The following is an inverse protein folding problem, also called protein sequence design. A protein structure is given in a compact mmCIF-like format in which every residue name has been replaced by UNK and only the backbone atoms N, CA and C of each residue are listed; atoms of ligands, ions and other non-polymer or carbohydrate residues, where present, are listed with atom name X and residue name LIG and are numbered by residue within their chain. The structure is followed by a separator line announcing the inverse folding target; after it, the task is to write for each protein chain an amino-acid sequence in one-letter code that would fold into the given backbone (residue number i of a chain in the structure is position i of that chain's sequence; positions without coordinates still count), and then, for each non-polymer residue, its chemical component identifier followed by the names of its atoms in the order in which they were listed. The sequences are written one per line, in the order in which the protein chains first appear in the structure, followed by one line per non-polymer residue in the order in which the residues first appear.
data_IF_459186037325
#
_entry.id   IF_459186037325
#
_cell.length_a   1.000
_cell.length_b   1.000
_cell.length_c   1.000
_cell.angle_alpha   90.00
_cell.angle_beta   90.00
_cell.angle_gamma   90.00
#
_symmetry.space_group_name_H-M   'P 1'
#
loop_
_entity.id
_entity.type
_entity.pdbx_description
1 polymer ?
#
# COMPACT_ATOMS: atom_id res chain seq x y z
N UNK A 1 12.97 8.56 -17.20
CA UNK A 1 13.09 10.11 -15.85
C UNK A 1 13.00 9.64 -14.85
N UNK A 2 13.79 10.03 -14.42
CA UNK A 2 13.97 10.15 -12.72
C UNK A 2 12.31 10.34 -12.14
N UNK A 3 11.89 9.31 -11.39
CA UNK A 3 10.62 9.84 -10.51
C UNK A 3 10.63 11.28 -10.39
N UNK A 4 9.67 12.16 -10.77
CA UNK A 4 9.38 13.17 -10.32
C UNK A 4 9.77 14.16 -9.26
N UNK A 5 9.74 14.62 -8.92
CA UNK A 5 9.79 15.78 -7.31
C UNK A 5 8.81 15.82 -6.64
N UNK A 6 8.03 15.89 -7.13
CA UNK A 6 6.67 15.36 -6.67
C UNK A 6 5.78 14.26 -6.47
N UNK A 7 6.33 13.19 -7.11
CA UNK A 7 6.09 12.00 -6.73
C UNK A 7 6.58 11.34 -5.96
N UNK A 8 8.38 12.05 -5.44
CA UNK A 8 8.88 11.55 -4.63
C UNK A 8 8.92 12.42 -3.45
N UNK A 9 8.25 13.37 -3.28
CA UNK A 9 7.85 14.38 -2.00
C UNK A 9 6.62 13.78 -1.74
N UNK A 10 5.38 13.16 -2.33
CA UNK A 10 4.54 12.48 -1.91
C UNK A 10 4.91 10.90 -1.07
N UNK A 11 5.46 10.25 -1.42
CA UNK A 11 6.47 9.00 -1.08
C UNK A 11 6.71 9.49 0.32
N UNK A 12 7.69 10.06 0.46
CA UNK A 12 8.26 11.11 1.90
C UNK A 12 7.13 11.69 2.48
N UNK A 13 6.38 11.95 2.18
CA UNK A 13 4.93 12.14 2.84
C UNK A 13 4.39 11.30 3.35
N UNK A 14 4.44 10.45 2.85
CA UNK A 14 3.45 8.81 3.55
C UNK A 14 4.07 8.42 4.74
N UNK A 15 5.98 8.43 4.85
CA UNK A 15 6.74 8.12 5.89
C UNK A 15 6.55 9.29 6.81
N UNK A 16 6.81 10.25 6.60
CA UNK A 16 6.76 11.10 7.86
C UNK A 16 5.29 11.65 8.41
N UNK A 17 4.54 11.32 7.66
CA UNK A 17 3.39 11.53 8.39
C UNK A 17 3.04 10.05 8.95
N UNK A 18 3.23 9.06 8.75
CA UNK A 18 2.89 7.91 9.12
C UNK A 18 3.98 7.79 10.91
N UNK A 19 5.30 8.03 10.85
CA UNK A 19 6.18 8.36 12.15
C UNK A 19 5.50 9.18 13.03
N UNK A 20 4.62 10.54 12.31
CA UNK A 20 4.56 11.38 13.12
C UNK A 20 3.02 11.09 13.99
N UNK A 21 1.98 9.99 13.07
CA UNK A 21 0.69 9.94 13.63
C UNK A 21 1.43 8.45 14.75
N UNK A 22 2.54 7.05 14.62
CA UNK A 22 2.40 6.30 15.52
C UNK A 22 3.15 6.83 17.09
N UNK A 23 4.20 8.36 16.55
CA UNK A 23 4.55 8.56 17.34
C UNK A 23 3.98 9.23 18.91
N UNK A 24 2.52 9.97 17.93
CA UNK A 24 1.68 11.32 18.93
C UNK A 24 0.13 10.36 19.36
N UNK A 25 0.24 9.09 18.96
CA UNK A 25 -1.19 8.87 19.16
C UNK A 25 -0.96 8.45 20.54
N UNK A 26 -2.24 8.58 21.08
CA UNK A 26 -2.61 8.21 22.77
C UNK A 26 -3.18 6.67 22.68
N UNK A 27 -2.67 6.28 23.86
CA UNK A 27 -3.08 4.41 23.77
C UNK A 27 -4.55 4.38 23.66
N UNK A 28 -4.84 5.19 24.16
CA UNK A 28 -6.49 5.18 23.96
C UNK A 28 -7.11 4.94 22.37
N UNK A 29 -6.73 6.30 21.94
CA UNK A 29 -7.27 6.36 20.54
C UNK A 29 -6.48 5.39 19.75
N UNK A 30 -5.62 4.81 20.06
CA UNK A 30 -5.13 3.46 19.36
C UNK A 30 -6.04 2.14 19.65
N UNK A 31 -6.87 2.35 20.45
CA UNK A 31 -7.76 1.24 20.81
C UNK A 31 -9.71 1.70 20.56
N UNK A 32 -9.50 3.12 20.02
CA UNK A 32 -10.63 3.76 19.32
C UNK A 32 -10.94 3.27 18.40
N UNK A 33 -12.50 3.18 17.80
CA UNK A 33 -12.72 3.04 16.50
C UNK A 33 -12.37 3.83 15.44
N UNK A 34 -11.75 3.46 14.65
CA UNK A 34 -11.96 3.85 13.10
C UNK A 34 -12.65 4.72 12.07
N UNK A 35 -13.33 5.83 11.65
CA UNK A 35 -14.63 6.00 11.11
C UNK A 35 -14.94 5.42 9.59
N UNK A 36 -15.70 4.82 9.17
CA UNK A 36 -16.32 3.97 8.34
C UNK A 36 -15.46 2.63 7.86
N UNK A 37 -14.85 2.01 8.77
CA UNK A 37 -14.41 1.15 8.85
C UNK A 37 -14.45 0.16 9.93
N UNK A 38 -14.48 -0.76 9.54
CA UNK A 38 -14.39 -2.42 10.84
C UNK A 38 -13.42 -2.20 12.08
N UNK A 39 -12.41 -1.32 11.77
CA UNK A 39 -11.02 -1.51 12.08
C UNK A 39 -10.95 -0.68 13.59
N UNK A 40 -10.18 -0.69 14.41
CA UNK A 40 -9.46 0.05 15.70
C UNK A 40 -8.42 1.08 14.76
N UNK A 41 -8.01 2.37 15.55
CA UNK A 41 -6.97 3.53 14.83
C UNK A 41 -5.83 2.54 14.44
N UNK A 42 -5.14 1.33 15.84
CA UNK A 42 -4.11 0.56 15.76
C UNK A 42 -3.99 -0.43 14.76
N UNK A 43 -5.35 -0.84 14.27
CA UNK A 43 -5.54 -1.65 13.09
C UNK A 43 -5.29 -1.32 11.65
N UNK A 44 -6.09 0.05 11.69
CA UNK A 44 -5.77 0.73 10.19
C UNK A 44 -4.26 1.38 10.14
N UNK A 45 -3.56 2.04 10.78
CA UNK A 45 -2.49 2.49 10.77
C UNK A 45 -1.32 1.14 10.34
N UNK A 46 -1.88 0.04 11.19
CA UNK A 46 -1.07 -1.37 10.39
C UNK A 46 -1.30 -1.78 9.34
N UNK A 47 -2.45 -1.41 8.74
CA UNK A 47 -3.55 -1.69 7.29
C UNK A 47 -2.41 -0.15 6.37
N UNK A 48 -2.41 0.62 6.96
CA UNK A 48 -1.79 2.01 6.12
C UNK A 48 -0.52 1.70 5.66
N UNK A 49 0.29 0.99 7.12
CA UNK A 49 1.87 0.41 6.14
C UNK A 49 1.95 -0.92 5.49
N UNK A 50 0.67 -1.54 5.49
CA UNK A 50 0.53 -2.98 4.49
C UNK A 50 0.57 -2.65 3.26
N UNK A 51 0.00 -1.34 3.18
CA UNK A 51 -0.20 -0.78 1.91
C UNK A 51 1.13 -0.71 0.90
N UNK A 52 1.99 0.37 1.71
CA UNK A 52 3.82 0.28 1.47
C UNK A 52 3.99 -0.92 0.92
N UNK A 53 4.16 -2.21 1.80
CA UNK A 53 4.66 -3.37 1.67
C UNK A 53 3.88 -3.75 0.54
N UNK A 54 2.95 -3.84 0.27
CA UNK A 54 2.06 -4.42 -0.86
C UNK A 54 3.13 -4.12 -2.35
N UNK A 55 3.04 -2.67 -2.54
CA UNK A 55 3.42 -1.84 -3.50
C UNK A 55 4.47 -2.66 -3.47
N UNK A 56 5.30 -2.53 -2.73
CA UNK A 56 7.16 -2.78 -2.90
C UNK A 56 7.17 -4.60 -3.06
N UNK A 57 6.36 -5.22 -2.80
CA UNK A 57 6.28 -7.06 -3.24
C UNK A 57 5.93 -6.12 -4.70
N UNK A 58 4.58 -6.11 -5.37
CA UNK A 58 4.16 -5.85 -6.60
C UNK A 58 5.53 -5.60 -7.52
N UNK A 59 6.49 -4.38 -7.35
CA UNK A 59 7.25 -3.72 -7.64
C UNK A 59 7.88 -4.99 -8.77
N UNK A 60 8.51 -6.20 -8.37
CA UNK A 60 9.27 -6.85 -9.21
C UNK A 60 8.44 -8.00 -9.69
N UNK A 61 6.93 -7.70 -9.09
CA UNK A 61 5.84 -9.24 -9.27
C UNK A 61 5.86 -8.27 -10.91
N UNK A 62 5.64 -7.20 -11.20
CA UNK A 62 4.86 -6.65 -12.54
C UNK A 62 6.11 -6.34 -13.36
N UNK A 63 7.09 -6.51 -12.70
CA UNK A 63 8.28 -6.71 -13.57
C UNK A 63 8.42 -8.35 -14.59
N UNK A 64 8.00 -9.03 -13.80
CA UNK A 64 7.80 -10.85 -14.05
C UNK A 64 7.05 -10.96 -15.02
N UNK A 65 5.66 -10.23 -14.49
CA UNK A 65 4.49 -10.51 -15.91
C UNK A 65 4.79 -9.34 -16.69
N UNK A 66 5.43 -8.99 -16.92
CA UNK A 66 5.97 -7.36 -17.74
C UNK A 66 6.42 -8.65 -19.32
N UNK A 67 7.13 -9.45 -18.72
CA UNK A 67 8.07 -10.72 -19.60
C UNK A 67 6.65 -11.77 -20.32
N UNK A 68 5.89 -11.75 -19.67
CA UNK A 68 4.59 -13.01 -20.75
C UNK A 68 3.34 -12.30 -21.79
N UNK A 69 2.70 -13.08 -22.47
CA UNK A 69 1.77 -12.54 -23.35
C UNK A 69 0.31 -12.36 -22.11
N UNK A 70 0.08 -11.15 -22.58
CA UNK A 70 -1.08 -10.02 -21.92
C UNK A 70 -2.11 -11.42 -21.40
N UNK A 71 -2.41 -12.42 -22.16
CA UNK A 71 -2.91 -13.26 -21.33
C UNK A 71 -3.07 -14.32 -20.22
N UNK A 72 -1.72 -14.15 -20.26
CA UNK A 72 -1.50 -14.89 -18.78
C UNK A 72 -1.63 -13.76 -17.40
N UNK A 73 -1.08 -12.61 -17.59
CA UNK A 73 -1.24 -11.46 -16.26
C UNK A 73 -3.11 -11.47 -16.61
N UNK A 74 -3.94 -11.60 -17.68
CA UNK A 74 -5.75 -11.74 -17.32
C UNK A 74 -5.83 -12.77 -17.09
N UNK A 75 -5.69 -13.85 -16.86
CA UNK A 75 -5.63 -15.07 -16.34
C UNK A 75 -5.59 -15.01 -14.67
N UNK A 76 -4.40 -14.87 -14.41
CA UNK A 76 -3.93 -14.20 -13.47
C UNK A 76 -5.00 -12.87 -12.19
N UNK A 77 -5.00 -11.99 -12.92
CA UNK A 77 -6.14 -11.40 -12.63
C UNK A 77 -7.01 -11.87 -12.06
N UNK A 78 -8.20 -12.57 -13.13
CA UNK A 78 -9.52 -13.24 -13.68
C UNK A 78 -9.18 -14.36 -12.42
N UNK A 79 -8.07 -15.03 -11.94
CA UNK A 79 -8.32 -16.04 -10.61
C UNK A 79 -8.36 -15.31 -9.20
N UNK A 80 -7.27 -13.79 -9.31
CA UNK A 80 -7.29 -13.13 -7.86
C UNK A 80 -8.90 -12.31 -7.59
N UNK A 81 -9.66 -12.11 -9.15
CA UNK A 81 -11.17 -11.37 -8.57
C UNK A 81 -11.56 -12.35 -8.40
N UNK A 82 -11.80 -13.54 -8.81
CA UNK A 82 -12.85 -14.49 -8.53
C UNK A 82 -12.07 -15.38 -7.02
N UNK A 83 -11.14 -14.55 -6.28
CA UNK A 83 -10.78 -14.51 -4.59
C UNK A 83 -11.26 -13.35 -4.03
N UNK A 84 -11.82 -12.13 -4.42
CA UNK A 84 -12.02 -10.84 -4.34
C UNK A 84 -12.86 -11.19 -2.58
N UNK A 85 -13.81 -12.13 -2.39
CA UNK A 85 -14.27 -12.35 -1.01
C UNK A 85 -13.20 -12.49 0.25
N UNK A 86 -12.69 -13.64 -0.40
CA UNK A 86 -11.51 -14.22 0.88
C UNK A 86 -10.75 -12.88 0.91
N UNK A 87 -10.07 -12.77 -0.48
CA UNK A 87 -9.44 -11.68 0.13
C UNK A 87 -9.74 -10.59 1.04
N UNK A 88 -10.74 -9.99 0.86
CA UNK A 88 -11.21 -8.83 2.01
C UNK A 88 -11.30 -9.19 3.08
N UNK A 89 -11.62 -10.58 3.32
CA UNK A 89 -11.45 -11.03 4.88
C UNK A 89 -10.01 -11.39 5.37
N UNK A 90 -9.14 -11.78 4.45
CA UNK A 90 -7.38 -11.91 4.83
C UNK A 90 -7.28 -10.25 4.96
N UNK A 91 -7.75 -9.53 3.85
CA UNK A 91 -7.05 -8.46 4.12
C UNK A 91 -7.32 -7.30 5.41
N UNK A 92 -8.39 -7.32 5.92
CA UNK A 92 -8.87 -7.50 7.68
C UNK A 92 -8.46 -8.16 8.82
N UNK A 93 -8.33 -9.61 8.28
CA UNK A 93 -7.11 -10.59 9.39
C UNK A 93 -6.22 -10.46 9.64
N UNK A 94 -5.45 -10.08 8.35
CA UNK A 94 -4.13 -9.76 8.37
C UNK A 94 -3.84 -8.27 9.07
N UNK A 95 -4.29 -7.44 8.75
CA UNK A 95 -4.64 -6.42 10.05
C UNK A 95 -4.54 -6.16 11.20
N UNK A 96 -5.68 -6.60 11.71
CA UNK A 96 -5.75 -7.18 13.17
C UNK A 96 -4.81 -8.11 13.67
N UNK A 97 -4.44 -9.37 12.98
CA UNK A 97 -3.14 -10.11 13.31
C UNK A 97 -2.24 -9.74 13.72
N UNK A 98 -1.90 -9.08 12.36
CA UNK A 98 -0.46 -8.33 12.69
C UNK A 98 -0.19 -6.72 13.34
N UNK A 99 -1.08 -6.01 13.69
CA UNK A 99 -1.30 -4.88 14.27
C UNK A 99 -0.82 -5.88 15.74
N UNK A 100 -1.42 -6.72 16.35
CA UNK A 100 -1.63 -7.58 17.58
C UNK A 100 -0.10 -8.43 17.54
N UNK A 101 0.29 -9.02 16.53
CA UNK A 101 1.27 -9.77 16.54
C UNK A 101 2.96 -9.03 16.51
N UNK A 102 2.78 -7.88 15.58
CA UNK A 102 4.61 -7.32 15.01
C UNK A 102 4.21 -5.89 16.09
N UNK A 103 3.23 -5.19 16.39
CA UNK A 103 3.22 -3.42 17.50
C UNK A 103 3.46 -2.35 16.06
N UNK A 104 3.04 -0.89 16.46
CA UNK A 104 3.30 0.06 15.53
C UNK A 104 4.61 0.56 15.71
N UNK A 105 5.51 0.03 16.51
CA UNK A 105 6.65 0.29 16.53
C UNK A 105 7.59 -0.43 15.50
N UNK A 106 7.46 -1.41 15.29
CA UNK A 106 7.46 -2.40 14.28
C UNK A 106 7.22 -2.16 12.70
N UNK A 107 5.93 -1.48 12.92
CA UNK A 107 5.63 -1.15 11.33
C UNK A 107 5.93 0.57 11.19
N UNK A 108 6.56 0.82 11.69
CA UNK A 108 7.08 2.47 12.04
C UNK A 108 7.94 2.24 11.53
N UNK A 109 9.23 1.10 11.83
CA UNK A 109 10.63 1.18 11.05
C UNK A 109 10.37 0.33 9.86
N UNK A 110 8.81 -0.55 9.28
CA UNK A 110 9.24 -1.06 8.15
C UNK A 110 8.51 0.28 7.37
N UNK A 111 7.92 0.97 7.91
CA UNK A 111 7.51 1.76 6.81
C UNK A 111 8.49 2.73 6.35
N UNK A 112 9.38 2.76 7.23
CA UNK A 112 10.76 3.62 6.76
C UNK A 112 11.94 2.78 6.03
N UNK A 113 11.48 1.73 6.25
CA UNK A 113 12.37 0.80 5.38
C UNK A 113 11.76 0.28 3.67
N UNK A 114 10.63 0.68 3.69
CA UNK A 114 10.04 0.61 2.91
C UNK A 114 9.54 1.50 1.79
N UNK A 115 9.68 2.59 2.34
CA UNK A 115 9.79 4.03 1.48
C UNK A 115 11.03 4.14 0.94
N UNK A 116 12.22 3.42 1.65
CA UNK A 116 13.49 3.99 1.34
C UNK A 116 14.01 2.75 0.38
N UNK A 117 13.25 1.71 0.14
CA UNK A 117 13.42 0.99 -0.76
C UNK A 117 12.75 1.21 -2.37
N UNK A 118 11.31 2.01 -2.19
CA UNK A 118 10.61 2.45 -3.20
C UNK A 118 11.43 3.41 -3.94
N UNK A 119 12.00 4.69 -2.89
CA UNK A 119 12.73 5.58 -3.57
C UNK A 119 14.26 5.11 -4.56
N UNK A 120 14.60 4.61 -3.19
CA UNK A 120 15.85 4.47 -4.16
C UNK A 120 16.23 2.62 -5.58
N UNK A 121 14.87 2.29 -5.66
CA UNK A 121 14.47 1.38 -6.66
C UNK A 121 13.57 2.77 -7.57
N UNK A 122 12.97 3.34 -7.53
CA UNK A 122 12.55 4.44 -8.22
C UNK A 122 13.57 5.35 -8.96
N UNK A 123 14.41 5.98 -8.47
CA UNK A 123 15.80 6.68 -8.65
C UNK A 123 16.30 6.23 -9.77
N UNK A 124 16.44 4.58 -9.90
CA UNK A 124 17.70 4.06 -10.83
C UNK A 124 16.84 3.29 -11.74
N UNK A 125 15.37 3.50 -11.81
CA UNK A 125 14.27 2.97 -12.84
C UNK A 125 14.60 3.82 -14.30
N UNK A 126 14.73 2.89 -15.34
CA UNK A 126 13.98 3.83 -16.66
C UNK A 126 13.00 3.76 -16.51
N UNK A 127 12.40 4.85 -17.91
CA UNK A 127 10.98 4.49 -18.25
C UNK A 127 10.74 2.97 -18.68
N UNK A 128 11.10 2.58 -19.29
CA UNK A 128 10.79 1.08 -19.74
C UNK A 128 10.40 0.45 -18.46
N UNK A 129 11.21 0.61 -17.69
CA UNK A 129 11.00 -0.03 -16.23
C UNK A 129 9.59 0.13 -15.73
N UNK A 130 9.54 1.57 -15.41
CA UNK A 130 8.09 2.07 -15.25
C UNK A 130 6.87 2.08 -15.73
N UNK A 131 7.24 1.58 -17.02
CA UNK A 131 5.77 1.77 -17.99
C UNK A 131 5.56 -0.33 -17.68
N UNK A 132 6.52 -0.98 -17.48
CA UNK A 132 5.86 -2.67 -17.00
C UNK A 132 5.63 -2.59 -16.41
N UNK A 133 4.18 -3.72 -16.28
CA UNK A 133 2.85 -3.68 -15.41
C UNK A 133 2.26 -4.91 -15.12
N UNK A 134 1.11 -5.26 -14.80
CA UNK A 134 0.23 -6.50 -14.87
C UNK A 134 -1.16 -6.32 -14.59
N UNK A 135 -1.93 -7.14 -15.38
CA UNK A 135 -3.28 -6.77 -14.97
C UNK A 135 -3.57 -7.21 -13.21
N UNK A 136 -4.62 -6.26 -12.68
CA UNK A 136 -4.84 -6.47 -11.13
C UNK A 136 -6.28 -6.49 -11.16
N UNK A 137 -6.65 -6.81 -9.93
CA UNK A 137 -8.14 -6.77 -9.45
C UNK A 137 -8.81 -5.75 -9.24
N UNK A 138 -9.68 -4.84 -10.15
CA UNK A 138 -10.22 -3.93 -10.04
C UNK A 138 -11.15 -3.55 -8.15
N UNK A 139 -11.64 -4.64 -7.84
CA UNK A 139 -12.21 -4.75 -7.23
C UNK A 139 -11.61 -4.86 -5.81
N UNK A 140 -10.38 -4.49 -5.48
CA UNK A 140 -9.62 -4.93 -4.30
C UNK A 140 -8.98 -3.57 -3.75
N UNK A 141 -9.12 -2.17 -4.44
CA UNK A 141 -8.87 -1.30 -4.10
C UNK A 141 -9.58 -0.44 -5.06
N UNK A 142 -10.32 1.13 -4.47
CA UNK A 142 -11.21 1.98 -5.50
C UNK A 142 -10.42 2.50 -6.31
N UNK A 143 -8.56 2.70 -6.40
CA UNK A 143 -8.33 3.28 -7.29
C UNK A 143 -7.48 2.26 -8.13
N UNK A 144 -7.66 0.97 -8.22
CA UNK A 144 -6.88 0.13 -9.07
C UNK A 144 -7.51 0.21 -10.19
N UNK A 145 -6.78 -0.13 -11.36
CA UNK A 145 -7.18 -0.13 -12.52
C UNK A 145 -7.57 -1.80 -13.67
N UNK A 146 -7.85 -2.03 -14.11
CA UNK A 146 -7.80 -3.87 -15.13
C UNK A 146 -5.94 -3.73 -15.28
N UNK A 147 -5.43 -2.92 -15.62
CA UNK A 147 -4.32 -2.86 -15.93
C UNK A 147 -3.44 -1.82 -14.82
N UNK A 148 -2.82 -2.16 -14.57
CA UNK A 148 -1.51 -1.15 -13.56
C UNK A 148 0.03 -1.37 -13.85
N UNK A 149 0.83 0.16 -14.49
CA UNK A 149 1.91 0.08 -14.29
C UNK A 149 2.85 0.35 -12.77
N UNK A 150 3.73 -0.12 -13.06
CA UNK A 150 4.77 0.41 -11.63
C UNK A 150 5.05 2.17 -11.21
N UNK A 151 4.23 2.69 -12.71
CA UNK A 151 4.31 4.15 -12.38
C UNK A 151 3.10 4.36 -11.89
N UNK A 152 1.75 3.58 -12.13
CA UNK A 152 0.95 3.62 -11.45
C UNK A 152 0.60 3.44 -10.28
N UNK A 153 1.16 2.61 -9.72
CA UNK A 153 1.27 1.82 -8.53
C UNK A 153 2.31 2.81 -7.02
N UNK A 154 2.91 3.74 -7.94
CA UNK A 154 3.53 4.96 -7.13
C UNK A 154 2.64 5.79 -6.94
N UNK A 155 1.95 6.20 -8.33
CA UNK A 155 1.07 7.14 -8.09
C UNK A 155 -0.69 6.84 -6.87
N UNK A 156 -0.59 5.64 -7.23
CA UNK A 156 -1.58 4.64 -6.22
C UNK A 156 -1.36 4.77 -4.63
N UNK A 157 0.01 5.03 -4.35
CA UNK A 157 0.33 4.92 -2.67
C UNK A 157 -0.17 5.89 -2.34
N UNK A 158 0.54 7.35 -2.20
CA UNK A 158 -0.41 8.55 -1.58
C UNK A 158 -1.59 8.64 -1.62
N UNK A 159 -2.61 8.29 -2.44
CA UNK A 159 -4.15 7.91 -2.54
C UNK A 159 -4.70 6.80 -2.30
N UNK A 160 -4.08 5.89 -1.94
CA UNK A 160 -4.85 4.49 -0.61
C UNK A 160 -4.25 4.87 0.66
N UNK A 161 -2.97 6.02 1.06
CA UNK A 161 -2.69 6.13 1.94
C UNK A 161 -3.55 7.29 2.86
N UNK A 162 -4.14 8.36 1.89
CA UNK A 162 -4.94 9.46 1.59
C UNK A 162 -5.81 9.21 2.62
N UNK A 163 -6.78 8.41 1.74
CA UNK A 163 -7.88 7.52 2.33
C UNK A 163 -8.07 7.32 3.35
N UNK A 164 -7.12 6.17 3.87
CA UNK A 164 -6.96 5.74 4.90
C UNK A 164 -6.85 6.48 6.31
N UNK A 165 -5.56 7.37 6.25
CA UNK A 165 -5.65 8.14 6.79
C UNK A 165 -6.76 9.33 7.20
N UNK A 166 -7.82 9.75 5.99
CA UNK A 166 -8.45 10.44 6.74
C UNK A 166 -9.80 9.66 7.25
N UNK A 167 -9.73 8.35 7.44
CA UNK A 167 -10.79 7.32 8.31
C UNK A 167 -9.86 7.54 9.77
N UNK A 168 -8.76 8.15 10.02
CA UNK A 168 -8.32 7.92 11.66
C UNK A 168 -9.03 8.62 12.08
N UNK A 169 -8.99 8.70 13.42
CA UNK A 169 -10.01 9.44 14.80
C UNK A 169 -9.08 9.55 15.82
N UNK A 170 -7.85 9.38 15.59
CA UNK A 170 -6.91 10.05 16.60
C UNK A 170 -7.14 11.76 17.09
N UNK A 171 -6.61 11.80 18.55
CA UNK A 171 -7.14 13.02 19.16
C UNK A 171 -8.62 13.62 19.23
N UNK A 172 -9.62 12.62 18.48
CA UNK A 172 -10.95 13.69 18.82
C UNK A 172 -11.15 12.95 20.24
#
# INVERSE_FOLDING_TARGET
MPLSAEARARLEWIRDDYVALVRSAAPRDLLAPSDGTRWTNRELLFHMWFGQRIARALIPVMGGFSQFPPSVSQAYAGMLSAATRPYTWINYAAAVGGARAAGLERSQRWMIADTAWLLRWAEGASDADLARGMSVPPGWDPYFTPWMSRADVMDWLPKHYQHHRAQLTLGR
#
